data_IF_485801025372
#
_entry.id   IF_485801025372
#
_cell.length_a   1.000
_cell.length_b   1.000
_cell.length_c   1.000
_cell.angle_alpha   90.00
_cell.angle_beta   90.00
_cell.angle_gamma   90.00
#
_symmetry.space_group_name_H-M   'P 1'
#
loop_
_entity.id
_entity.type
_entity.pdbx_description
1 polymer ?
#
# COMPACT_ATOMS: atom_id res chain seq x y z
N UNK A 1 1.72 -35.37 -0.42
CA UNK A 1 0.88 -35.82 -0.91
C UNK A 1 -0.59 -34.91 -0.73
N UNK A 2 -1.18 -34.57 -1.57
CA UNK A 2 -1.94 -33.58 -1.58
C UNK A 2 -3.42 -34.31 -1.35
N UNK A 3 -3.89 -33.40 0.31
CA UNK A 3 -5.48 -34.06 -0.02
C UNK A 3 -6.78 -33.81 -0.99
N UNK A 4 -7.71 -34.23 -1.74
CA UNK A 4 -8.31 -34.05 -2.49
C UNK A 4 -9.76 -33.28 -2.23
N UNK A 5 -9.78 -32.11 -2.53
CA UNK A 5 -11.09 -31.46 -1.76
C UNK A 5 -11.08 -30.30 -1.46
N UNK A 6 -9.78 -29.36 -1.18
CA UNK A 6 -9.65 -28.01 -0.38
C UNK A 6 -9.46 -27.42 -1.54
N UNK A 7 -10.57 -26.47 -1.82
CA UNK A 7 -10.28 -25.08 -2.82
C UNK A 7 -8.80 -24.76 -2.96
N UNK A 8 -7.84 -24.71 -3.48
CA UNK A 8 -6.62 -24.37 -3.87
C UNK A 8 -6.77 -23.09 -3.25
N UNK A 9 -7.91 -22.28 -3.63
CA UNK A 9 -7.80 -20.97 -3.11
C UNK A 9 -7.33 -20.28 -1.59
N UNK A 10 -8.39 -21.59 -0.53
CA UNK A 10 -8.26 -21.12 0.90
C UNK A 10 -6.83 -21.77 1.37
N UNK A 11 -6.16 -22.41 0.98
CA UNK A 11 -5.03 -22.32 1.21
C UNK A 11 -4.03 -21.70 0.26
N UNK A 12 -3.91 -20.27 -0.43
CA UNK A 12 -3.83 -19.39 -1.21
C UNK A 12 -3.35 -18.30 -0.50
N UNK A 13 -2.98 -17.57 0.42
CA UNK A 13 -2.46 -16.39 1.19
C UNK A 13 -2.90 -15.08 0.17
N UNK A 14 -2.05 -15.01 -1.10
CA UNK A 14 -2.40 -14.07 -2.32
C UNK A 14 -3.41 -14.04 -2.82
N UNK A 15 -4.14 -15.45 -2.91
CA UNK A 15 -5.52 -15.42 -3.45
C UNK A 15 -6.38 -15.02 -2.68
N UNK A 16 -6.42 -15.06 -1.73
CA UNK A 16 -7.43 -14.71 -0.21
C UNK A 16 -7.30 -13.45 -0.39
N UNK A 17 -5.91 -12.88 0.06
CA UNK A 17 -5.85 -11.39 -0.29
C UNK A 17 -6.01 -10.77 -1.64
N UNK A 18 -6.30 -11.00 -2.82
CA UNK A 18 -6.60 -10.15 -4.12
C UNK A 18 -8.08 -10.88 -3.86
N UNK A 19 -8.76 -11.69 -3.68
CA UNK A 19 -10.13 -12.42 -3.36
C UNK A 19 -10.90 -10.72 -2.14
N UNK A 20 -9.97 -10.56 -1.21
CA UNK A 20 -10.17 -9.78 -0.23
C UNK A 20 -10.68 -8.29 -0.54
N UNK A 21 -9.85 -7.96 -1.03
CA UNK A 21 -9.86 -6.62 -2.02
C UNK A 21 -10.33 -6.62 -2.99
N UNK A 22 -10.78 -7.80 -4.16
CA UNK A 22 -11.91 -7.45 -4.89
C UNK A 22 -13.61 -7.53 -4.18
N UNK A 23 -13.70 -7.94 -2.97
CA UNK A 23 -15.11 -7.85 -2.13
C UNK A 23 -15.07 -6.73 -1.73
N UNK A 24 -13.91 -6.00 -1.34
CA UNK A 24 -13.95 -5.04 -0.28
C UNK A 24 -14.09 -4.16 -1.49
N UNK A 25 -13.20 -3.93 -2.58
CA UNK A 25 -13.86 -2.72 -3.60
C UNK A 25 -14.67 -2.74 -4.71
N UNK A 26 -15.66 -3.71 -4.46
CA UNK A 26 -16.98 -4.28 -5.29
C UNK A 26 -16.20 -4.89 -6.48
N UNK A 27 -14.94 -4.93 -7.12
CA UNK A 27 -14.47 -5.26 -8.07
C UNK A 27 -14.05 -3.86 -8.98
N UNK A 28 -14.35 -2.42 -9.07
CA UNK A 28 -14.08 -2.18 -9.13
C UNK A 28 -13.36 -0.34 -8.54
N UNK A 29 -12.90 -0.75 -7.29
CA UNK A 29 -12.24 0.28 -6.84
C UNK A 29 -13.05 0.93 -5.94
N UNK A 30 -14.13 0.77 -5.35
CA UNK A 30 -14.78 1.93 -4.79
C UNK A 30 -14.45 2.43 -3.51
N UNK A 31 -13.27 1.37 -3.25
CA UNK A 31 -12.80 1.97 -1.66
C UNK A 31 -11.07 1.86 -1.74
N UNK A 32 -10.44 2.92 -0.80
CA UNK A 32 -9.05 2.76 -0.57
C UNK A 32 -8.77 2.09 0.30
N UNK A 33 -7.44 2.02 0.11
CA UNK A 33 -6.62 1.08 1.02
C UNK A 33 -5.61 1.53 1.79
N UNK A 34 -5.73 1.47 3.01
CA UNK A 34 -5.41 1.57 4.30
C UNK A 34 -4.42 0.68 4.80
N UNK A 35 -3.15 0.76 4.52
CA UNK A 35 -1.93 0.11 5.39
C UNK A 35 -1.44 0.45 6.21
N UNK A 36 -1.46 0.03 7.82
CA UNK A 36 -1.33 0.13 9.33
C UNK A 36 -0.04 -0.89 9.41
N UNK A 37 0.73 -0.49 9.38
CA UNK A 37 1.97 -1.57 9.53
C UNK A 37 2.36 -1.22 11.35
N UNK A 38 2.46 -2.31 12.72
CA UNK A 38 2.37 -2.39 13.91
C UNK A 38 4.19 -2.50 14.07
N UNK A 39 4.96 -2.20 13.84
CA UNK A 39 6.54 -2.33 13.52
C UNK A 39 7.19 -1.10 12.86
N UNK A 40 8.32 -0.29 13.90
CA UNK A 40 9.15 0.19 13.22
C UNK A 40 9.94 0.08 11.78
N UNK A 41 10.62 -1.11 11.67
CA UNK A 41 11.02 -1.39 10.99
C UNK A 41 10.91 -1.86 9.48
N UNK A 42 9.08 -1.82 9.58
CA UNK A 42 8.39 -1.98 8.32
C UNK A 42 7.59 -0.43 8.08
N UNK A 43 7.91 0.53 8.42
CA UNK A 43 7.43 1.99 8.18
C UNK A 43 7.70 2.58 6.27
N UNK A 44 8.73 1.84 5.73
CA UNK A 44 9.27 2.14 4.16
C UNK A 44 7.83 0.96 3.55
N UNK A 45 6.95 0.21 4.15
CA UNK A 45 6.15 -0.85 3.68
C UNK A 45 4.78 0.00 2.76
N UNK A 46 4.24 0.57 3.33
CA UNK A 46 3.05 1.43 2.56
C UNK A 46 3.46 2.49 1.51
N UNK A 47 5.06 2.66 1.55
CA UNK A 47 5.61 3.81 0.03
C UNK A 47 5.47 2.88 -0.61
N UNK A 48 6.21 1.66 -0.45
CA UNK A 48 6.44 0.71 -1.46
C UNK A 48 5.12 -0.25 -1.82
N UNK A 49 4.50 -0.07 -1.02
CA UNK A 49 2.56 -0.51 -1.46
C UNK A 49 1.85 0.10 -2.44
N UNK A 50 2.67 1.83 -2.48
CA UNK A 50 1.86 2.28 -2.86
C UNK A 50 2.38 2.71 -4.70
N UNK A 51 3.57 2.23 -5.00
CA UNK A 51 4.06 2.21 -6.18
C UNK A 51 3.36 1.00 -6.59
N UNK A 52 3.74 -0.09 -5.99
CA UNK A 52 3.46 -1.99 -6.27
C UNK A 52 1.80 -1.81 -6.69
N UNK A 53 1.03 -0.98 -5.73
CA UNK A 53 -0.46 -1.27 -6.17
C UNK A 53 -1.01 -0.62 -7.19
N UNK A 54 -0.63 0.92 -6.52
CA UNK A 54 -1.27 1.70 -7.91
C UNK A 54 -0.63 2.12 -9.27
N UNK A 55 0.90 1.79 -9.37
CA UNK A 55 1.15 1.49 -10.89
C UNK A 55 0.98 0.86 -11.58
N UNK A 56 0.43 -0.24 -10.73
CA UNK A 56 -0.11 -1.98 -11.40
C UNK A 56 -1.31 -1.96 -11.33
N UNK A 57 -2.36 -1.80 -10.73
CA UNK A 57 -3.67 -1.25 -11.21
C UNK A 57 -4.39 0.13 -11.55
N UNK A 58 -3.68 0.96 -11.39
CA UNK A 58 -4.23 2.19 -11.97
C UNK A 58 -4.66 2.59 -13.22
N UNK A 59 -5.30 1.82 -14.15
CA UNK A 59 -5.35 1.73 -15.38
C UNK A 59 -6.85 1.96 -16.29
N UNK A 60 -6.53 3.06 -17.41
CA UNK A 60 -7.59 3.64 -17.86
C UNK A 60 -9.12 2.31 -18.65
N UNK A 61 -7.80 1.47 -19.25
CA UNK A 61 -8.43 0.52 -19.90
C UNK A 61 -7.87 -1.04 -19.83
N UNK A 62 -9.04 -1.71 -20.01
CA UNK A 62 -8.72 -2.95 -19.65
C UNK A 62 -7.98 -3.95 -21.07
N UNK A 63 -7.50 -5.45 -20.61
CA UNK A 63 -7.19 -6.30 -21.80
C UNK A 63 -8.03 -5.97 -23.17
N UNK A 64 -9.12 -5.90 -23.07
CA UNK A 64 -10.05 -5.98 -24.13
C UNK A 64 -10.26 -4.49 -24.94
N UNK A 65 -9.94 -3.39 -24.52
CA UNK A 65 -9.75 -2.12 -24.77
C UNK A 65 -10.71 -1.24 -24.53
N UNK A 66 -11.79 -1.75 -23.23
CA UNK A 66 -12.55 -1.59 -22.86
C UNK A 66 -11.98 -0.15 -22.04
N UNK A 67 -12.93 1.50 -21.39
CA UNK A 67 -12.65 2.19 -20.65
C UNK A 67 -13.24 1.43 -19.33
N UNK A 68 -12.57 1.31 -18.20
CA UNK A 68 -12.47 0.67 -16.87
C UNK A 68 -12.36 1.80 -16.09
N UNK A 69 -11.25 2.60 -15.80
CA UNK A 69 -10.92 3.82 -15.06
C UNK A 69 -10.65 3.31 -13.87
N UNK A 70 -9.59 2.01 -13.87
CA UNK A 70 -9.42 0.61 -12.61
C UNK A 70 -8.86 1.58 -11.69
N UNK A 71 -8.45 1.12 -9.76
CA UNK A 71 -7.65 1.68 -9.58
C UNK A 71 -7.97 1.10 -7.72
N UNK A 72 -6.71 0.70 -7.49
CA UNK A 72 -6.70 0.92 -5.79
C UNK A 72 -5.60 1.89 -5.32
N UNK A 73 -6.47 2.81 -4.73
CA UNK A 73 -5.41 3.88 -4.00
C UNK A 73 -5.13 3.35 -2.78
N UNK A 74 -3.41 3.95 -2.49
CA UNK A 74 -2.77 3.22 -1.41
C UNK A 74 -2.64 4.18 -0.25
N UNK A 75 -2.91 4.03 0.67
CA UNK A 75 -2.60 5.28 2.22
C UNK A 75 -2.16 4.47 2.92
N UNK A 76 -1.08 4.98 4.01
CA UNK A 76 -0.51 4.19 4.83
C UNK A 76 0.95 5.09 5.51
N UNK A 77 0.36 4.78 7.19
CA UNK A 77 1.95 5.71 7.76
C UNK A 77 1.90 4.54 9.16
N UNK A 78 3.02 4.43 9.68
CA UNK A 78 3.14 3.57 10.99
C UNK A 78 2.07 3.23 11.87
N UNK A 79 1.99 2.26 12.73
CA UNK A 79 1.21 2.16 13.79
C UNK A 79 2.06 2.33 14.70
N UNK A 80 2.17 2.78 16.44
CA UNK A 80 0.93 3.15 16.57
C UNK A 80 1.07 5.41 16.51
N UNK A 81 2.14 5.45 16.03
CA UNK A 81 2.53 7.02 15.45
C UNK A 81 1.33 7.63 15.10
N UNK A 82 1.11 7.60 13.91
CA UNK A 82 0.10 8.01 13.22
C UNK A 82 -1.10 7.46 13.22
N UNK A 83 -1.57 6.68 14.37
CA UNK A 83 -2.88 6.66 14.79
C UNK A 83 -3.58 8.31 15.35
N UNK A 84 -2.38 9.18 15.88
CA UNK A 84 -3.28 10.44 16.03
C UNK A 84 -3.38 11.49 14.76
N UNK A 85 -2.77 11.58 14.03
CA UNK A 85 -3.18 11.98 12.16
C UNK A 85 -4.52 11.50 11.65
N UNK A 86 -4.88 10.31 11.45
CA UNK A 86 -6.31 9.79 10.53
C UNK A 86 -6.94 8.52 11.21
N UNK A 87 -6.67 8.27 12.06
CA UNK A 87 -7.62 7.26 12.78
C UNK A 87 -9.47 7.89 13.15
N UNK A 88 -9.08 9.22 13.08
CA UNK A 88 -10.51 9.69 13.32
C UNK A 88 -11.46 10.10 12.32
N UNK A 89 -10.95 9.98 11.05
CA UNK A 89 -11.22 9.56 9.24
C UNK A 89 -11.54 7.71 9.76
N UNK A 90 -10.55 7.29 9.70
CA UNK A 90 -10.98 6.25 9.85
C UNK A 90 -12.25 5.45 10.29
N UNK A 91 -12.43 5.90 11.11
CA UNK A 91 -13.58 5.48 12.38
C UNK A 91 -14.86 6.20 11.89
N UNK A 92 -14.93 7.51 12.01
CA UNK A 92 -16.42 8.31 11.94
C UNK A 92 -16.39 8.89 10.60
N UNK A 93 -15.49 9.12 9.84
CA UNK A 93 -15.56 9.90 8.51
C UNK A 93 -16.62 9.05 7.25
N UNK A 94 -16.36 9.58 6.05
CA UNK A 94 -17.01 8.88 4.81
C UNK A 94 -16.21 7.66 5.17
N UNK A 95 -17.13 6.03 4.46
CA UNK A 95 -16.70 4.64 4.51
C UNK A 95 -16.21 4.82 3.23
N UNK A 96 -15.18 5.24 2.61
CA UNK A 96 -14.60 5.18 1.44
C UNK A 96 -13.06 4.46 1.23
N UNK A 97 -13.06 3.46 2.56
CA UNK A 97 -11.52 2.96 2.78
C UNK A 97 -12.47 1.62 3.54
N UNK A 98 -10.77 0.26 3.46
CA UNK A 98 -11.20 -0.93 4.41
C UNK A 98 -9.44 -0.80 4.82
N UNK A 99 -8.99 -1.26 5.90
CA UNK A 99 -8.11 -1.39 6.65
C UNK A 99 -6.61 -2.47 6.31
N UNK A 100 -5.70 -2.51 6.16
CA UNK A 100 -4.87 -4.06 5.79
C UNK A 100 -3.59 -3.61 7.47
N UNK A 101 -3.50 -4.35 8.15
CA UNK A 101 -2.87 -3.93 9.51
C UNK A 101 -1.84 -5.36 9.15
N UNK A 102 -0.26 -4.57 9.51
CA UNK A 102 0.73 -5.94 9.02
C UNK A 102 0.63 -5.67 11.01
N UNK A 103 0.66 -7.12 11.51
CA UNK A 103 0.90 -7.41 12.53
C UNK A 103 2.28 -8.53 12.91
N UNK A 104 3.00 -8.02 13.77
CA UNK A 104 4.40 -8.66 14.20
C UNK A 104 3.99 -9.51 15.56
N UNK A 105 3.72 -10.71 15.73
CA UNK A 105 4.01 -11.40 17.06
C UNK A 105 5.19 -11.04 18.01
N UNK A 106 5.91 -11.20 17.52
CA UNK A 106 7.27 -10.79 18.16
C UNK A 106 8.12 -9.54 18.15
N UNK A 107 7.76 -8.88 19.27
CA UNK A 107 8.15 -7.53 18.86
C UNK A 107 10.24 -7.74 18.91
N UNK A 108 10.51 -8.27 19.95
CA UNK A 108 12.64 -8.35 20.11
C UNK A 108 12.77 -9.82 20.14
N UNK A 109 14.15 -9.45 19.50
CA UNK A 109 14.12 -11.15 20.31
C UNK A 109 14.63 -11.43 21.65
N UNK A 110 14.23 -12.60 22.20
CA UNK A 110 14.23 -13.17 23.63
C UNK A 110 15.62 -11.96 24.26
N UNK A 111 15.30 -11.55 25.74
CA UNK A 111 16.51 -10.93 26.58
C UNK A 111 16.43 -9.60 26.26
N UNK A 112 15.38 -8.76 24.82
CA UNK A 112 15.67 -7.89 24.66
C UNK A 112 14.10 -7.01 24.86
N UNK A 113 13.24 -7.45 25.54
CA UNK A 113 12.29 -6.93 25.96
C UNK A 113 12.41 -5.90 27.25
N UNK A 114 11.68 -4.76 26.50
CA UNK A 114 11.79 -3.60 27.78
C UNK A 114 10.85 -3.91 28.30
N UNK A 115 10.24 -3.66 29.54
CA UNK A 115 8.99 -3.37 30.37
C UNK A 115 9.17 -2.16 30.64
N UNK A 116 7.62 -1.86 30.16
CA UNK A 116 7.36 -0.46 30.60
C UNK A 116 6.38 -0.15 31.88
N UNK A 117 6.00 -1.36 32.61
CA UNK A 117 5.21 -1.12 33.64
C UNK A 117 5.37 -2.79 34.06
N UNK A 118 5.51 -3.07 35.49
CA UNK A 118 5.49 -4.76 36.06
C UNK A 118 4.90 -5.57 34.91
N UNK A 119 5.51 -6.50 34.25
CA UNK A 119 5.10 -7.93 33.17
C UNK A 119 4.52 -7.12 32.32
N UNK A 120 4.19 -5.60 31.65
CA UNK A 120 4.19 -5.49 30.26
C UNK A 120 4.94 -4.67 29.51
N UNK A 121 5.30 -5.16 28.06
CA UNK A 121 6.46 -4.80 27.29
C UNK A 121 6.33 -3.53 26.20
N UNK A 122 6.75 -2.84 25.83
CA UNK A 122 6.81 -2.27 24.64
C UNK A 122 5.75 -2.72 23.39
N UNK A 123 6.52 -4.33 22.93
CA UNK A 123 5.56 -5.42 22.48
C UNK A 123 4.03 -5.26 22.90
N UNK A 124 3.68 -5.56 24.16
CA UNK A 124 2.17 -5.95 24.95
C UNK A 124 1.48 -4.32 24.82
N UNK A 125 1.91 -3.16 24.39
CA UNK A 125 1.21 -1.98 23.90
C UNK A 125 1.08 -1.50 22.92
N UNK A 126 1.94 -2.46 22.13
CA UNK A 126 1.93 -2.06 20.32
C UNK A 126 0.79 -3.18 20.04
N UNK A 127 0.81 -4.12 20.16
CA UNK A 127 -0.17 -5.32 20.41
C UNK A 127 -1.69 -4.62 20.74
N UNK A 128 -1.62 -4.37 21.82
CA UNK A 128 -3.31 -4.04 22.55
C UNK A 128 -3.64 -2.77 22.08
N UNK A 129 -2.96 -1.71 21.23
CA UNK A 129 -2.98 -0.50 19.91
C UNK A 129 -3.57 -1.05 18.81
N UNK A 130 -3.08 -2.28 18.74
CA UNK A 130 -3.69 -2.62 17.04
C UNK A 130 -4.99 -3.57 17.34
N UNK A 131 -4.71 -4.10 18.56
CA UNK A 131 -6.05 -4.82 18.72
C UNK A 131 -7.41 -4.00 19.01
N UNK A 132 -6.75 -2.95 19.75
CA UNK A 132 -7.70 -1.95 20.18
C UNK A 132 -8.37 -0.82 19.13
N UNK A 133 -7.53 -0.79 18.23
CA UNK A 133 -7.73 -0.11 16.66
C UNK A 133 -8.69 -0.48 16.03
N UNK A 134 -8.48 -2.25 15.47
CA UNK A 134 -9.21 -2.95 15.05
C UNK A 134 -10.52 -3.14 15.22
N UNK A 135 -10.83 -3.47 17.07
CA UNK A 135 -11.72 -3.89 17.23
C UNK A 135 -12.90 -2.49 17.12
N UNK A 136 -12.21 -1.18 17.05
CA UNK A 136 -12.93 -0.01 17.03
C UNK A 136 -13.51 0.19 15.63
N UNK A 137 -12.69 -0.35 15.12
CA UNK A 137 -12.65 -0.01 13.29
C UNK A 137 -14.54 -1.07 13.27
N UNK A 138 -13.84 -2.38 13.52
CA UNK A 138 -15.30 -3.55 13.41
C UNK A 138 -16.31 -3.04 14.13
N UNK A 139 -16.32 -2.51 15.31
CA UNK A 139 -17.61 -1.82 15.94
C UNK A 139 -18.43 -0.53 15.24
N UNK A 140 -17.80 -0.23 13.92
CA UNK A 140 -17.72 0.77 13.52
C UNK A 140 -18.53 0.05 12.03
N UNK A 141 -18.76 -0.83 11.77
CA UNK A 141 -18.38 -1.78 10.15
C UNK A 141 -17.42 -1.37 9.32
N UNK A 142 -16.55 -1.07 9.90
CA UNK A 142 -15.11 -0.51 8.91
C UNK A 142 -14.89 -1.85 8.81
N UNK A 143 -14.30 -2.51 7.50
CA UNK A 143 -13.77 -3.85 6.48
C UNK A 143 -11.92 -3.51 7.12
N UNK A 144 -11.18 -4.35 7.79
CA UNK A 144 -10.20 -4.76 7.71
C UNK A 144 -10.12 -6.06 7.43
N UNK A 145 -8.60 -6.48 7.22
CA UNK A 145 -7.84 -7.28 6.83
C UNK A 145 -6.55 -7.39 7.38
N UNK A 146 -6.16 -9.12 8.54
CA UNK A 146 -4.67 -8.97 9.12
C UNK A 146 -3.87 -9.52 8.24
N UNK A 147 -2.52 -9.40 8.07
CA UNK A 147 -1.56 -10.11 7.65
C UNK A 147 -0.54 -10.10 8.57
N UNK A 148 -0.60 -11.38 9.67
CA UNK A 148 0.39 -11.68 10.79
C UNK A 148 1.76 -12.38 10.27
N UNK A 149 2.76 -11.51 10.87
CA UNK A 149 3.71 -12.26 10.57
C UNK A 149 4.82 -12.99 11.94
N UNK A 150 5.59 -13.80 11.74
CA UNK A 150 5.99 -13.78 13.75
C UNK A 150 7.02 -13.26 13.84
N UNK A 151 8.10 -12.74 13.23
CA UNK A 151 9.07 -11.68 13.26
C UNK A 151 9.44 -11.07 12.11
N UNK A 152 10.14 -9.80 12.31
CA UNK A 152 10.52 -9.13 10.84
C UNK A 152 11.90 -9.93 10.78
N UNK A 153 12.36 -10.79 9.95
CA UNK A 153 13.05 -11.42 9.48
C UNK A 153 13.03 -10.92 8.12
N UNK A 154 14.58 -11.07 7.26
CA UNK A 154 14.72 -10.85 5.70
C UNK A 154 14.23 -11.98 5.47
N UNK A 155 13.43 -13.26 5.58
CA UNK A 155 12.39 -14.18 5.05
C UNK A 155 11.46 -13.63 5.09
N UNK A 156 10.89 -13.23 6.69
CA UNK A 156 9.22 -12.81 6.09
C UNK A 156 8.91 -11.52 5.73
N UNK A 157 9.75 -10.77 5.36
CA UNK A 157 10.03 -9.34 4.73
C UNK A 157 9.87 -9.67 2.96
N UNK A 158 10.59 -10.50 2.63
CA UNK A 158 10.77 -11.10 1.06
C UNK A 158 9.60 -12.13 0.80
N UNK A 159 8.87 -12.54 1.72
CA UNK A 159 7.76 -13.23 2.10
C UNK A 159 6.34 -12.17 1.65
N UNK A 160 6.41 -11.49 2.42
CA UNK A 160 5.83 -10.14 2.11
C UNK A 160 5.11 -9.17 1.06
N UNK A 161 6.83 -9.22 0.63
CA UNK A 161 6.80 -8.62 -0.69
C UNK A 161 6.07 -9.30 -1.68
N UNK A 162 6.64 -10.54 -1.42
CA UNK A 162 6.06 -11.97 -2.72
C UNK A 162 4.77 -11.97 -2.33
N UNK A 163 4.10 -12.04 -1.74
CA UNK A 163 2.37 -12.34 -1.21
C UNK A 163 2.18 -10.80 -1.89
N UNK A 164 2.27 -9.73 -1.71
CA UNK A 164 1.35 -8.33 -2.57
C UNK A 164 1.84 -8.45 -3.57
N UNK A 165 3.22 -8.87 -4.52
CA UNK A 165 3.62 -9.08 -6.12
C UNK A 165 2.59 -9.85 -6.59
N UNK A 166 2.33 -10.90 -5.69
CA UNK A 166 1.55 -11.87 -6.44
C UNK A 166 0.10 -11.57 -6.28
N UNK A 167 -0.74 -11.16 -4.86
CA UNK A 167 -1.55 -10.75 -4.95
C UNK A 167 -2.14 -9.67 -5.94
N UNK A 168 -1.17 -8.66 -6.30
CA UNK A 168 -1.66 -7.24 -7.14
C UNK A 168 -1.89 -8.15 -8.90
N UNK A 169 -0.91 -9.16 -9.45
CA UNK A 169 -1.11 -10.18 -10.48
C UNK A 169 -2.35 -10.34 -10.31
N UNK A 170 -2.89 -10.82 -9.14
CA UNK A 170 -4.44 -12.22 -8.85
C UNK A 170 -5.25 -11.08 -9.43
N UNK A 171 -5.45 -10.01 -8.76
CA UNK A 171 -6.30 -9.24 -8.53
C UNK A 171 -6.38 -8.43 -10.17
N UNK A 172 -5.14 -8.10 -10.87
CA UNK A 172 -5.51 -7.58 -12.23
C UNK A 172 -5.88 -8.52 -13.05
N UNK A 173 -6.28 -9.87 -13.13
CA UNK A 173 -6.92 -10.96 -13.68
C UNK A 173 -7.98 -10.91 -13.37
N UNK A 174 -8.56 -10.90 -12.22
CA UNK A 174 -9.93 -10.54 -11.53
C UNK A 174 -10.51 -9.75 -12.39
N UNK A 175 -10.01 -8.12 -12.41
CA UNK A 175 -10.47 -7.18 -12.60
C UNK A 175 -10.40 -7.61 -14.18
N UNK A 176 -9.59 -7.96 -15.04
CA UNK A 176 -9.44 -8.08 -16.72
C UNK A 176 -8.64 -6.85 -16.89
N UNK A 177 -7.06 -6.58 -15.90
CA UNK A 177 -6.31 -5.30 -16.94
C UNK A 177 -4.79 -5.92 -16.49
N UNK A 178 -4.07 -5.21 -17.30
CA UNK A 178 -2.51 -5.69 -17.34
C UNK A 178 -1.65 -5.02 -15.89
N UNK A 179 -1.57 -5.55 -15.03
CA UNK A 179 -0.38 -5.00 -13.87
C UNK A 179 0.89 -4.68 -14.67
N UNK A 180 1.15 -4.80 -15.58
CA UNK A 180 2.84 -4.63 -15.77
C UNK A 180 3.59 -3.96 -16.76
N UNK A 181 2.62 -2.90 -17.15
CA UNK A 181 2.85 -1.44 -18.09
C UNK A 181 2.51 -0.34 -17.39
N UNK A 182 2.98 0.81 -17.90
CA UNK A 182 2.89 2.23 -17.36
C UNK A 182 2.76 3.34 -17.71
N UNK A 183 1.40 3.24 -18.69
CA UNK A 183 1.47 3.88 -19.80
C UNK A 183 1.04 5.26 -19.79
N UNK A 184 0.87 5.94 -18.61
CA UNK A 184 -0.02 7.04 -17.72
C UNK A 184 1.60 7.93 -17.43
N UNK A 185 2.45 7.39 -17.47
CA UNK A 185 4.18 8.23 -16.70
C UNK A 185 4.57 8.83 -18.10
N UNK A 186 4.16 8.34 -19.39
CA UNK A 186 4.81 9.01 -20.63
C UNK A 186 4.24 10.44 -20.98
N UNK A 187 2.94 10.71 -20.59
CA UNK A 187 2.53 12.04 -20.95
C UNK A 187 3.07 12.92 -20.33
N UNK A 188 3.36 12.87 -19.34
CA UNK A 188 4.23 13.81 -17.84
C UNK A 188 5.65 14.01 -18.32
N UNK A 189 6.27 12.86 -18.67
CA UNK A 189 7.43 13.01 -19.47
C UNK A 189 8.00 13.95 -20.92
N UNK A 190 6.54 13.67 -21.50
CA UNK A 190 6.47 14.93 -22.79
C UNK A 190 6.49 16.41 -22.55
N UNK A 191 5.50 16.56 -21.39
CA UNK A 191 4.95 18.11 -21.14
C UNK A 191 6.35 18.07 -20.06
N UNK A 192 7.24 17.76 -19.45
CA UNK A 192 8.32 18.22 -19.08
C UNK A 192 9.58 18.46 -20.07
N UNK A 193 9.40 17.55 -20.85
CA UNK A 193 10.30 17.85 -22.32
C UNK A 193 10.44 19.10 -22.80
N UNK A 194 8.73 19.49 -22.87
CA UNK A 194 8.72 20.43 -23.37
C UNK A 194 8.75 21.88 -22.75
N UNK A 195 8.75 21.67 -21.50
CA UNK A 195 8.94 22.97 -20.73
C UNK A 195 10.88 23.30 -20.91
N UNK A 196 11.24 21.95 -20.44
CA UNK A 196 12.61 22.35 -20.58
C UNK A 196 13.21 22.21 -21.55
N UNK A 197 13.01 22.86 -23.01
CA UNK A 197 12.87 22.67 -24.07
C UNK A 197 12.82 24.08 -24.59
N UNK A 198 11.39 25.00 -23.80
CA UNK A 198 11.74 26.42 -23.42
C UNK A 198 12.76 27.18 -22.36
N UNK A 199 12.60 26.60 -21.61
CA UNK A 199 13.39 26.70 -20.89
C UNK A 199 15.25 26.82 -21.27
N UNK A 200 15.66 25.96 -22.11
CA UNK A 200 16.68 26.21 -23.05
C UNK A 200 17.08 27.39 -23.52
N UNK A 201 15.91 27.51 -24.34
CA UNK A 201 15.95 28.39 -25.60
C UNK A 201 15.81 30.23 -25.05
N UNK A 202 15.10 29.89 -23.54
CA UNK A 202 15.17 31.42 -22.94
C UNK A 202 16.21 31.53 -22.23
N UNK A 203 17.16 30.40 -21.74
CA UNK A 203 18.47 30.75 -21.32
C UNK A 203 19.31 30.68 -22.01
N UNK A 204 19.89 30.59 -23.76
CA UNK A 204 20.41 30.98 -24.41
C UNK A 204 20.01 32.35 -24.80
N UNK A 205 19.44 33.20 -25.05
CA UNK A 205 18.28 34.58 -25.20
C UNK A 205 18.91 35.77 -24.35
N UNK A 206 19.13 35.03 -23.08
CA UNK A 206 19.46 35.65 -21.94
C UNK A 206 20.82 35.84 -21.75
N UNK A 207 21.50 34.69 -22.00
CA UNK A 207 22.82 34.63 -21.97
C UNK A 207 23.65 35.74 -22.88
N UNK A 208 22.93 35.51 -24.46
CA UNK A 208 23.59 36.03 -25.47
C UNK A 208 23.52 37.94 -24.95
N UNK A 209 22.14 38.19 -24.67
CA UNK A 209 22.22 39.54 -24.24
C UNK A 209 22.99 39.94 -22.95
N UNK A 210 23.23 39.09 -22.06
CA UNK A 210 23.97 39.81 -21.33
C UNK A 210 25.20 39.74 -21.51
N UNK A 211 25.95 38.98 -22.68
CA UNK A 211 27.38 38.99 -23.52
C UNK A 211 27.38 40.51 -24.38
N UNK A 212 26.00 40.69 -24.69
CA UNK A 212 26.09 42.19 -25.31
C UNK A 212 26.06 43.58 -24.96
N UNK A 213 25.94 43.07 -23.14
CA UNK A 213 26.15 44.67 -22.36
C UNK A 213 27.58 45.15 -22.73
N UNK A 214 27.79 46.12 -23.25
CA UNK A 214 28.79 46.91 -22.73
C UNK A 214 29.13 47.79 -21.24
N UNK A 215 30.53 47.79 -20.71
CA UNK A 215 30.13 48.09 -19.56
C UNK A 215 29.94 50.04 -19.44
#
# INVERSE_FOLDING_TARGET
>A
MRRPGTPWVKENPAALLALSWYWATDGIGSKDMVVLPYKDSLLLLSRYLQQLVMESLGKEYDLDGNRVNQGLTVYGNKGSTDQHAYIQQLREGVHNFFVTFIEVLRDRPPGHDWELEPGVTCGDYLFGMLQGTRSALYSNDRESISVTVEEVTPRAVGALVALYERAVGIYASLVNINAYHQPGVEAGKKAAGEVLALQKRVLTVLNEARLQRPC
#
